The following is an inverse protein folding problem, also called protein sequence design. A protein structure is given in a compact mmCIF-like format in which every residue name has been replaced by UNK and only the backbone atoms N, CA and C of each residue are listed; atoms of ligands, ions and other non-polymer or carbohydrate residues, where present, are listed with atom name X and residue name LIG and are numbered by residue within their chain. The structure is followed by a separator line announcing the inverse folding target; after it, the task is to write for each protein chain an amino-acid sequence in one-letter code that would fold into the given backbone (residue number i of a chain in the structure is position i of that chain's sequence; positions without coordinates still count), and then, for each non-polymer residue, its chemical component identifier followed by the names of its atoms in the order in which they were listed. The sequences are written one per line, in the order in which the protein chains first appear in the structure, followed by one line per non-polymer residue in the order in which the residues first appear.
data_IF_289364301177
#
_entry.id   IF_289364301177
#
_cell.length_a   1.000
_cell.length_b   1.000
_cell.length_c   1.000
_cell.angle_alpha   90.00
_cell.angle_beta   90.00
_cell.angle_gamma   90.00
#
_symmetry.space_group_name_H-M   'P 1'
#
loop_
_entity.id
_entity.type
_entity.pdbx_description
1 polymer ?
#
# COMPACT_ATOMS: atom_id res chain seq x y z
N UNK A 1 -9.52 -27.74 16.24
CA UNK A 1 -8.48 -26.86 16.38
C UNK A 1 -8.98 -25.77 15.53
N UNK A 2 -9.34 -24.65 16.06
CA UNK A 2 -9.85 -23.22 14.97
C UNK A 2 -8.52 -23.17 14.51
N UNK A 3 -8.08 -22.93 13.03
CA UNK A 3 -7.56 -22.95 12.48
C UNK A 3 -7.47 -21.00 12.57
N UNK A 4 -6.24 -21.05 13.63
CA UNK A 4 -6.30 -19.47 13.78
C UNK A 4 -5.68 -18.49 12.75
N UNK A 5 -7.11 -18.07 11.95
CA UNK A 5 -6.80 -17.31 9.97
C UNK A 5 -5.83 -16.54 10.44
N UNK A 6 -4.83 -16.41 9.78
CA UNK A 6 -3.92 -15.80 9.05
C UNK A 6 -4.26 -14.72 9.11
N UNK A 7 -4.07 -13.48 9.96
CA UNK A 7 -4.76 -12.13 9.83
C UNK A 7 -4.66 -11.53 8.52
N UNK A 8 -5.34 -11.24 7.87
CA UNK A 8 -5.34 -10.94 6.48
C UNK A 8 -4.94 -8.97 6.68
N UNK A 9 -3.92 -9.34 6.37
CA UNK A 9 -3.08 -7.83 6.74
C UNK A 9 -2.50 -7.79 5.39
N UNK A 10 -1.90 -6.38 4.87
CA UNK A 10 -1.56 -6.10 3.64
C UNK A 10 -0.73 -4.83 3.81
N UNK A 11 0.42 -4.71 3.10
CA UNK A 11 1.26 -3.92 2.90
C UNK A 11 1.00 -3.28 1.63
N UNK A 12 1.11 -1.70 1.59
CA UNK A 12 1.26 -1.52 0.36
C UNK A 12 2.04 -0.44 0.59
N UNK A 13 3.27 -0.45 -0.41
CA UNK A 13 4.17 0.47 -1.06
C UNK A 13 3.36 1.67 -1.44
N UNK A 14 3.99 3.07 -1.35
CA UNK A 14 3.55 4.03 -2.25
C UNK A 14 4.91 4.44 -3.29
N UNK A 15 4.76 4.27 -4.45
CA UNK A 15 6.35 5.15 -5.05
C UNK A 15 6.48 6.09 -5.96
N UNK A 16 7.24 6.40 -5.98
CA UNK A 16 8.10 7.40 -6.85
C UNK A 16 8.08 7.17 -7.72
N UNK A 17 8.63 6.92 -8.95
CA UNK A 17 9.57 6.41 -10.09
C UNK A 17 10.53 5.49 -9.49
N UNK A 18 10.14 4.80 -9.04
CA UNK A 18 10.83 3.03 -8.45
C UNK A 18 11.11 3.58 -6.79
N UNK A 19 10.67 4.57 -6.32
CA UNK A 19 11.60 5.13 -5.33
C UNK A 19 10.36 4.81 -4.08
N UNK A 20 10.33 4.23 -3.34
CA UNK A 20 9.80 3.89 -1.88
C UNK A 20 9.27 5.13 -1.37
N UNK A 21 7.56 5.77 -1.29
CA UNK A 21 7.85 7.01 -0.51
C UNK A 21 7.15 6.80 0.57
N UNK A 22 5.93 5.62 0.62
CA UNK A 22 5.33 5.72 2.27
C UNK A 22 4.93 3.76 1.87
N UNK A 23 5.00 3.63 2.65
CA UNK A 23 4.17 1.81 3.63
C UNK A 23 2.82 2.19 4.03
N UNK A 24 1.54 1.59 3.58
CA UNK A 24 0.96 1.98 4.58
C UNK A 24 -0.11 -0.09 4.71
N UNK A 25 -0.03 0.00 6.22
CA UNK A 25 -0.02 -1.38 6.64
C UNK A 25 -2.07 -1.35 7.10
N UNK A 26 -2.50 -2.40 6.29
CA UNK A 26 -3.93 -2.10 6.82
C UNK A 26 -4.04 -3.64 6.90
N UNK A 27 -4.94 -4.40 7.70
CA UNK A 27 -5.71 -5.45 8.38
C UNK A 27 -7.22 -5.69 7.34
N UNK A 28 -7.09 -4.70 6.52
CA UNK A 28 -8.80 -4.81 5.38
C UNK A 28 -7.95 -5.34 4.18
N UNK A 29 -8.99 -5.22 3.05
CA UNK A 29 -8.24 -4.96 1.57
C UNK A 29 -8.45 -4.09 1.04
N UNK A 30 -8.57 -3.03 1.89
CA UNK A 30 -8.70 -1.73 1.97
C UNK A 30 -7.20 -0.86 2.26
N UNK A 31 -6.63 0.07 1.59
CA UNK A 31 -6.07 0.78 2.87
C UNK A 31 -6.04 2.41 2.13
N UNK A 32 -6.19 3.86 2.90
CA UNK A 32 -6.42 4.76 2.34
C UNK A 32 -5.52 5.37 3.11
N UNK A 33 -4.78 6.47 1.36
CA UNK A 33 -3.69 7.52 1.38
C UNK A 33 -4.38 8.54 1.17
N UNK A 34 -4.28 9.50 2.90
CA UNK A 34 -5.02 10.36 3.15
C UNK A 34 -4.44 11.67 2.87
N UNK A 35 -4.87 12.85 2.48
CA UNK A 35 -4.39 13.79 1.80
C UNK A 35 -3.26 14.51 2.79
N UNK A 36 -3.37 13.94 4.25
CA UNK A 36 -2.32 14.70 4.87
C UNK A 36 -0.88 14.04 4.37
N UNK A 37 -1.45 12.69 4.61
CA UNK A 37 0.01 11.49 3.94
C UNK A 37 0.18 12.21 2.41
N UNK A 38 -0.19 12.15 1.53
CA UNK A 38 -0.25 12.91 0.54
C UNK A 38 0.39 13.92 0.48
N UNK A 39 0.75 15.15 0.78
CA UNK A 39 0.72 16.16 1.65
C UNK A 39 2.16 16.50 2.11
N UNK A 40 2.57 15.37 3.00
CA UNK A 40 3.86 15.24 3.54
C UNK A 40 5.09 14.34 2.56
N UNK A 41 3.78 13.68 1.49
CA UNK A 41 5.32 12.76 0.62
C UNK A 41 5.84 13.67 -0.70
N UNK A 42 4.42 14.68 -0.67
CA UNK A 42 4.40 15.57 -2.41
C UNK A 42 4.39 16.84 -2.31
N UNK A 43 4.44 17.58 -1.19
CA UNK A 43 3.87 18.97 -0.82
C UNK A 43 2.51 19.32 -1.07
N UNK A 44 1.68 18.95 -1.54
CA UNK A 44 0.40 19.01 -1.95
C UNK A 44 -0.35 17.72 -2.05
N UNK A 45 -1.96 17.75 -1.72
CA UNK A 45 -2.28 16.34 -2.77
C UNK A 45 -2.72 15.99 -3.76
N UNK A 46 -2.73 14.63 -4.32
CA UNK A 46 -2.29 14.84 -5.57
C UNK A 46 -3.72 14.92 -6.29
N UNK A 47 -3.52 15.25 -7.58
CA UNK A 47 -4.80 15.90 -8.54
C UNK A 47 -5.09 14.86 -9.88
N UNK A 48 -6.21 14.82 -10.02
CA UNK A 48 -6.60 14.15 -10.90
C UNK A 48 -6.04 14.15 -11.96
N UNK A 49 -5.72 12.99 -12.71
CA UNK A 49 -4.57 13.03 -13.67
C UNK A 49 -3.07 12.61 -13.41
N UNK A 50 -2.62 12.77 -12.24
CA UNK A 50 -1.46 12.20 -11.41
C UNK A 50 -1.28 11.05 -11.60
N UNK A 51 -0.01 10.46 -11.31
CA UNK A 51 0.03 8.41 -11.65
C UNK A 51 1.28 8.15 -10.43
N UNK A 52 0.18 6.71 -9.75
CA UNK A 52 0.85 6.88 -8.58
C UNK A 52 1.32 4.84 -8.88
N UNK A 53 2.50 4.67 -8.68
CA UNK A 53 3.27 3.50 -8.98
C UNK A 53 2.82 2.67 -7.43
N UNK A 54 1.96 1.44 -7.13
CA UNK A 54 1.86 0.95 -5.61
C UNK A 54 2.39 -0.31 -6.00
N UNK A 55 2.64 -1.02 -4.83
CA UNK A 55 2.87 -2.59 -4.73
C UNK A 55 2.27 -2.93 -3.38
N UNK A 56 1.83 -4.10 -3.81
CA UNK A 56 0.58 -4.66 -2.29
C UNK A 56 1.10 -5.92 -2.14
N UNK A 57 1.75 -6.15 -0.88
CA UNK A 57 2.00 -7.42 0.02
C UNK A 57 1.20 -7.65 0.93
N UNK A 58 0.60 -9.11 0.15
CA UNK A 58 0.07 -9.81 1.35
C UNK A 58 0.55 -10.31 2.87
N UNK A 59 0.32 -10.29 3.85
CA UNK A 59 1.31 -10.89 4.71
C UNK A 59 1.17 -12.26 5.05
N UNK A 60 1.83 -12.80 5.48
CA UNK A 60 1.36 -14.12 6.07
C UNK A 60 2.21 -14.07 7.50
N UNK A 61 1.53 -14.68 8.19
CA UNK A 61 1.67 -15.29 9.58
C UNK A 61 3.20 -16.07 9.64
N UNK A 62 3.10 -16.95 8.69
CA UNK A 62 4.44 -17.64 8.29
C UNK A 62 5.96 -17.39 7.67
N UNK A 63 5.62 -16.62 6.36
CA UNK A 63 6.45 -15.96 5.55
C UNK A 63 6.69 -14.22 5.58
N UNK A 64 5.76 -13.62 6.29
CA UNK A 64 6.20 -12.14 5.81
C UNK A 64 5.13 -11.82 4.72
N UNK A 65 5.59 -11.01 4.27
CA UNK A 65 6.00 -10.24 2.79
C UNK A 65 5.62 -11.33 2.06
N UNK A 66 4.64 -11.42 1.23
CA UNK A 66 4.41 -12.65 -0.27
C UNK A 66 4.65 -11.49 -1.22
N UNK A 67 4.35 -12.08 -2.63
CA UNK A 67 5.09 -11.67 -3.85
C UNK A 67 4.06 -10.12 -3.66
N UNK A 68 5.04 -9.17 -4.00
CA UNK A 68 4.55 -7.94 -4.22
C UNK A 68 3.42 -7.87 -6.05
N UNK A 69 2.20 -7.46 -5.24
CA UNK A 69 1.48 -6.93 -6.84
C UNK A 69 2.00 -5.62 -7.03
N UNK A 70 2.27 -5.28 -8.06
CA UNK A 70 2.88 -3.78 -8.74
C UNK A 70 0.91 -3.51 -9.50
N UNK A 71 0.95 -2.48 -9.20
CA UNK A 71 -0.38 -1.72 -9.82
C UNK A 71 0.08 -0.32 -10.07
N UNK A 72 -0.31 0.49 -11.20
CA UNK A 72 -0.03 2.05 -11.32
C UNK A 72 -1.50 1.98 -11.35
N UNK A 73 -1.78 3.34 -10.80
CA UNK A 73 -3.05 3.97 -10.06
C UNK A 73 -2.99 5.15 -10.85
N UNK A 74 -4.36 5.89 -11.58
CA UNK A 74 -4.47 7.02 -12.57
C UNK A 74 -5.47 7.37 -11.12
N UNK A 75 -5.18 9.14 -10.97
CA UNK A 75 -6.28 9.60 -10.16
C UNK A 75 -7.08 10.59 -11.02
#
# INVERSE_FOLDING_TARGET
MPLAEELEAYEVEILDDAILKRVLSTATTSAVYTAAQQTADWGAPLAPGDTLDIRIFQLSALVGRGAPKTVTLTL
#
